data_IF_073810570053
#
_entry.id   IF_073810570053
#
_cell.length_a   1.000
_cell.length_b   1.000
_cell.length_c   1.000
_cell.angle_alpha   90.00
_cell.angle_beta   90.00
_cell.angle_gamma   90.00
#
_symmetry.space_group_name_H-M   'P 1'
#
loop_
_entity.id
_entity.type
_entity.pdbx_description
1 polymer ?
#
# COMPACT_ATOMS: atom_id res chain seq x y z
N UNK A 1 14.12 1.25 11.67
CA UNK A 1 13.95 2.45 10.87
C UNK A 1 15.15 2.83 9.60
N UNK A 2 16.46 2.94 9.98
CA UNK A 2 17.39 2.67 8.98
C UNK A 2 16.85 2.23 8.02
N UNK A 3 16.91 0.59 8.24
CA UNK A 3 16.70 -0.39 6.91
C UNK A 3 15.80 0.22 5.97
N UNK A 4 14.23 0.62 6.46
CA UNK A 4 13.27 0.51 5.97
C UNK A 4 13.84 2.17 5.20
N UNK A 5 14.17 2.96 5.62
CA UNK A 5 14.51 4.28 4.41
C UNK A 5 15.59 4.03 3.59
N UNK A 6 16.38 2.93 3.89
CA UNK A 6 17.33 2.55 2.64
C UNK A 6 16.72 1.58 1.58
N UNK A 7 15.51 0.79 2.03
CA UNK A 7 14.78 0.21 1.28
C UNK A 7 13.61 0.86 0.18
N UNK A 8 13.06 2.23 0.38
CA UNK A 8 12.92 3.39 -0.19
C UNK A 8 13.53 3.65 -0.82
N UNK A 9 14.79 4.19 -0.57
CA UNK A 9 15.53 5.09 -1.58
C UNK A 9 16.20 4.44 -2.28
N UNK A 10 15.97 2.61 -2.68
CA UNK A 10 16.42 1.73 -3.29
C UNK A 10 15.57 0.95 -4.34
N UNK A 11 14.53 1.62 -4.15
CA UNK A 11 13.56 0.79 -5.07
C UNK A 11 12.86 1.75 -5.65
N UNK A 12 12.19 1.43 -7.14
CA UNK A 12 11.51 2.84 -7.73
C UNK A 12 10.22 2.40 -8.30
N UNK A 13 8.97 1.71 -7.48
CA UNK A 13 7.93 0.93 -7.97
C UNK A 13 7.54 0.84 -6.77
N UNK A 14 7.33 1.78 -5.97
CA UNK A 14 6.67 1.57 -4.15
C UNK A 14 5.13 1.75 -4.32
N UNK A 15 4.64 0.50 -3.85
CA UNK A 15 2.97 0.47 -3.43
C UNK A 15 2.70 0.71 -2.06
N UNK A 16 1.84 1.38 -1.62
CA UNK A 16 1.60 1.65 -0.08
C UNK A 16 -0.04 0.72 0.19
N UNK A 17 0.47 -0.35 0.40
CA UNK A 17 -1.29 -0.90 0.85
C UNK A 17 -2.04 -0.59 2.18
N UNK A 18 -2.98 0.54 1.98
CA UNK A 18 -3.40 0.81 3.32
C UNK A 18 -4.63 0.09 3.76
N UNK A 19 -4.53 -0.67 4.54
CA UNK A 19 -5.97 -1.41 5.59
C UNK A 19 -6.61 -0.39 6.26
N UNK A 20 -7.63 -1.04 7.18
CA UNK A 20 -8.85 -0.19 7.89
C UNK A 20 -7.59 0.27 8.92
N UNK A 21 -6.76 -0.58 9.46
CA UNK A 21 -6.00 -0.32 11.15
C UNK A 21 -5.67 1.39 10.56
N UNK A 22 -5.04 1.64 9.21
CA UNK A 22 -4.94 3.17 9.21
C UNK A 22 -5.72 4.48 9.01
N UNK A 23 -7.13 3.88 9.20
CA UNK A 23 -8.27 5.14 9.40
C UNK A 23 -8.33 6.28 10.40
N UNK A 24 -7.41 6.02 11.48
CA UNK A 24 -7.26 6.62 12.23
C UNK A 24 -6.14 7.82 12.11
N UNK A 25 -5.46 7.63 10.77
CA UNK A 25 -3.81 8.05 10.90
C UNK A 25 -3.89 8.87 9.06
N UNK A 26 -4.95 9.46 8.44
CA UNK A 26 -4.69 10.20 7.02
C UNK A 26 -3.63 10.43 6.45
N UNK A 27 -3.65 11.64 7.81
CA UNK A 27 -2.43 12.73 7.92
C UNK A 27 -1.33 11.81 7.49
N UNK A 28 -0.85 11.03 8.26
CA UNK A 28 0.38 10.30 8.22
C UNK A 28 0.55 9.41 7.18
N UNK A 29 -0.34 8.98 6.83
CA UNK A 29 -0.83 7.93 5.25
C UNK A 29 -0.50 9.14 4.26
N UNK A 30 -0.80 10.10 4.11
CA UNK A 30 -0.95 10.99 2.75
C UNK A 30 0.89 11.13 3.25
N UNK A 31 1.80 11.66 4.04
CA UNK A 31 2.73 12.18 4.08
C UNK A 31 3.97 11.04 4.29
N UNK A 32 3.80 9.92 4.12
CA UNK A 32 3.98 8.91 3.87
C UNK A 32 4.05 8.33 2.23
N UNK A 33 2.66 8.51 1.36
CA UNK A 33 3.04 8.53 0.20
C UNK A 33 3.59 9.51 -0.34
N UNK A 34 3.45 10.78 0.02
CA UNK A 34 4.40 12.26 -0.79
C UNK A 34 5.96 12.12 -0.53
N UNK A 35 6.44 11.67 0.65
CA UNK A 35 7.48 11.59 0.52
C UNK A 35 8.25 10.17 0.13
N UNK A 36 7.74 8.98 0.23
CA UNK A 36 8.04 7.98 -0.55
C UNK A 36 8.24 7.79 -2.35
N UNK A 37 7.03 9.08 -2.97
CA UNK A 37 6.97 9.14 -4.54
C UNK A 37 6.34 8.00 -4.81
N UNK A 38 5.38 6.59 -3.81
CA UNK A 38 5.09 5.62 -4.21
C UNK A 38 3.26 5.57 -5.11
N UNK A 39 2.66 4.64 -4.89
CA UNK A 39 0.97 4.91 -5.31
C UNK A 39 0.49 4.49 -3.94
N UNK A 40 -0.82 4.65 -3.90
CA UNK A 40 -1.51 3.99 -2.83
C UNK A 40 -2.87 2.86 -3.40
N UNK A 41 -2.65 1.56 -2.73
CA UNK A 41 -3.73 0.69 -2.97
C UNK A 41 -4.63 0.87 -1.52
N UNK A 42 -5.55 0.85 -1.97
CA UNK A 42 -6.42 1.35 -0.78
C UNK A 42 -7.26 0.14 -0.27
N UNK A 43 -7.11 -0.87 0.64
CA UNK A 43 -8.78 -2.05 0.90
C UNK A 43 -10.32 -1.37 1.25
N UNK A 44 -11.39 -2.03 0.98
CA UNK A 44 -12.22 -1.51 0.87
C UNK A 44 -12.86 -0.48 2.36
N UNK A 45 -12.47 -1.28 2.97
CA UNK A 45 -12.32 -0.42 4.92
C UNK A 45 -12.14 0.59 5.14
N UNK A 46 -10.28 0.87 3.99
CA UNK A 46 -9.72 1.90 4.17
C UNK A 46 -9.75 3.13 3.07
N UNK A 47 -11.01 3.11 2.30
CA UNK A 47 -11.48 4.17 1.67
C UNK A 47 -11.82 5.40 2.01
N UNK A 48 -11.02 6.71 1.48
CA UNK A 48 -11.13 7.96 2.34
C UNK A 48 -9.98 8.07 2.90
N UNK A 49 -9.12 7.41 3.39
CA UNK A 49 -7.94 7.80 4.04
C UNK A 49 -7.29 8.55 3.31
N UNK A 50 -6.70 8.34 2.19
CA UNK A 50 -6.38 8.82 0.82
C UNK A 50 -7.61 9.59 0.07
N UNK A 51 -7.27 10.79 0.09
CA UNK A 51 -9.06 11.34 -0.64
C UNK A 51 -8.74 10.97 -2.30
N UNK A 52 -10.34 10.93 -2.48
CA UNK A 52 -10.18 10.30 -4.38
C UNK A 52 -9.28 11.04 -5.48
N UNK A 53 -9.87 11.99 -5.09
CA UNK A 53 -8.63 13.44 -5.66
C UNK A 53 -7.11 13.19 -6.06
N UNK A 54 -6.81 12.46 -4.93
CA UNK A 54 -5.53 12.17 -4.78
C UNK A 54 -4.53 11.71 -5.91
N UNK A 55 -3.84 12.59 -6.36
CA UNK A 55 -3.00 12.09 -7.91
C UNK A 55 -2.55 10.13 -8.01
N UNK A 56 -1.96 10.24 -6.68
CA UNK A 56 -1.47 8.88 -6.05
C UNK A 56 -2.35 7.68 -5.57
N UNK A 57 -4.07 8.22 -5.59
CA UNK A 57 -4.39 7.23 -5.32
C UNK A 57 -5.29 6.43 -6.15
N UNK A 58 -5.13 4.97 -6.49
CA UNK A 58 -5.18 3.94 -7.29
C UNK A 58 -6.48 3.19 -7.13
N UNK A 59 -6.96 3.70 -6.02
CA UNK A 59 -8.20 2.98 -5.77
C UNK A 59 -7.86 1.62 -5.32
N UNK A 60 -9.16 0.75 -5.25
CA UNK A 60 -9.15 -0.63 -4.58
C UNK A 60 -8.31 -1.53 -5.52
N UNK A 61 -7.48 -2.34 -4.77
CA UNK A 61 -6.54 -3.65 -5.76
C UNK A 61 -7.89 -5.20 -5.57
N UNK A 62 -7.42 -5.85 -6.46
CA UNK A 62 -7.95 -7.29 -5.97
C UNK A 62 -9.35 -7.41 -7.23
N UNK A 63 -9.69 -8.76 -7.32
CA UNK A 63 -11.09 -9.05 -8.27
C UNK A 63 -11.75 -8.10 -8.40
N UNK A 64 -12.30 -7.06 -7.55
CA UNK A 64 -13.20 -6.01 -7.45
C UNK A 64 -12.25 -4.13 -7.85
N UNK A 65 -11.03 -4.72 -7.83
CA UNK A 65 -10.30 -3.57 -7.71
C UNK A 65 -10.44 -2.90 -9.10
N UNK A 66 -9.53 -1.64 -9.23
CA UNK A 66 -9.25 -1.07 -10.43
C UNK A 66 -8.32 -1.24 -11.17
N UNK A 67 -8.45 -1.44 -12.52
CA UNK A 67 -7.37 -1.79 -13.49
C UNK A 67 -5.76 -1.08 -13.23
N UNK A 68 -5.63 -0.05 -12.76
CA UNK A 68 -4.16 0.59 -12.31
C UNK A 68 -3.94 0.19 -11.16
N UNK A 69 -4.88 0.00 -9.92
CA UNK A 69 -4.33 -0.57 -8.65
C UNK A 69 -3.90 -2.16 -8.93
N UNK A 70 -4.49 -2.55 -9.69
CA UNK A 70 -4.11 -4.16 -9.51
C UNK A 70 -3.02 -4.06 -10.67
N UNK A 71 -2.57 -3.71 -11.65
CA UNK A 71 -1.32 -3.52 -12.44
C UNK A 71 0.14 -2.72 -11.55
N UNK A 72 -0.13 -1.47 -10.74
CA UNK A 72 0.80 -1.09 -10.12
C UNK A 72 1.16 -2.41 -9.09
N UNK A 73 0.75 -2.86 -8.25
CA UNK A 73 0.55 -4.07 -7.05
C UNK A 73 1.24 -5.10 -8.18
N UNK A 74 0.98 -5.93 -9.19
CA UNK A 74 1.92 -6.45 -9.72
C UNK A 74 2.93 -6.12 -9.85
N UNK A 75 3.41 -4.92 -10.39
CA UNK A 75 4.42 -4.30 -10.61
C UNK A 75 6.02 -3.65 -9.41
N UNK A 76 4.67 -4.07 -8.10
CA UNK A 76 5.64 -3.20 -7.01
C UNK A 76 7.31 -3.74 -7.02
N UNK A 77 8.00 -2.97 -7.11
CA UNK A 77 9.30 -3.95 -6.47
C UNK A 77 9.46 -4.00 -4.90
N UNK A 78 9.05 -2.82 -4.20
CA UNK A 78 8.53 -2.46 -3.14
C UNK A 78 7.28 -2.41 -2.51
N UNK A 79 6.59 -3.51 -1.08
CA UNK A 79 5.52 -2.95 -1.07
C UNK A 79 5.70 -2.89 0.57
N UNK A 80 4.84 -1.56 1.16
CA UNK A 80 4.45 -0.91 2.43
C UNK A 80 3.49 -1.19 2.81
N UNK A 81 2.89 -2.41 3.24
CA UNK A 81 1.90 -2.57 4.24
C UNK A 81 1.73 -1.67 5.14
N UNK A 82 0.29 -0.98 5.46
CA UNK A 82 -0.03 0.04 6.57
C UNK A 82 -1.64 -0.41 7.21
N UNK A 83 -1.30 -0.85 8.21
CA UNK A 83 -3.03 -1.00 8.96
C UNK A 83 -3.79 -2.36 8.66
N UNK A 84 -2.98 -2.94 7.97
CA UNK A 84 -3.68 -4.20 7.26
C UNK A 84 -3.01 -5.41 7.50
N UNK A 85 -3.97 -6.53 7.22
CA UNK A 85 -3.69 -8.25 7.22
C UNK A 85 -3.57 -8.13 5.62
N UNK A 86 -1.99 -9.06 5.70
CA UNK A 86 -1.17 -9.30 4.51
C UNK A 86 -2.24 -9.94 3.14
N UNK A 87 -3.16 -10.66 3.73
CA UNK A 87 -4.31 -11.22 3.21
C UNK A 87 -5.83 -11.11 3.29
N UNK A 88 -6.27 -10.91 2.33
CA UNK A 88 -7.86 -10.78 1.93
C UNK A 88 -8.37 -10.97 0.32
N UNK A 89 -9.40 -10.51 -0.18
CA UNK A 89 -10.32 -10.47 -1.37
C UNK A 89 -9.26 -9.25 -2.15
N UNK A 90 -8.95 -8.29 -1.54
CA UNK A 90 -8.74 -7.19 -1.86
C UNK A 90 -7.32 -6.92 -2.08
N UNK A 91 -6.47 -8.66 -1.80
CA UNK A 91 -4.82 -8.50 -2.12
C UNK A 91 -5.10 -9.71 -3.01
N UNK A 92 -5.84 -10.11 -3.93
CA UNK A 92 -6.11 -11.43 -3.93
C UNK A 92 -5.00 -12.57 -3.11
N UNK A 93 -5.56 -12.87 -2.22
CA UNK A 93 -5.20 -13.74 -1.33
C UNK A 93 -3.52 -13.52 -1.27
N UNK A 94 -2.77 -12.33 -0.79
CA UNK A 94 -1.69 -12.38 -0.94
C UNK A 94 -0.77 -12.37 -2.09
N UNK A 95 -1.44 -12.85 -3.52
CA UNK A 95 -0.84 -12.85 -4.78
C UNK A 95 -0.29 -11.55 -5.84
N UNK A 96 -1.31 -10.71 -5.00
CA UNK A 96 -1.70 -9.68 -5.83
C UNK A 96 0.27 -8.91 -5.92
N UNK A 97 1.43 -9.06 -5.46
CA UNK A 97 2.37 -8.37 -5.18
C UNK A 97 3.40 -9.29 -6.13
N UNK A 98 3.24 -10.29 -7.34
CA UNK A 98 4.14 -11.34 -6.99
C UNK A 98 5.82 -10.48 -7.57
N UNK A 99 6.13 -9.44 -8.44
CA UNK A 99 7.11 -8.74 -8.51
C UNK A 99 7.89 -8.06 -7.36
N UNK A 100 7.36 -8.04 -5.84
CA UNK A 100 7.51 -7.20 -4.89
C UNK A 100 9.07 -7.99 -3.92
N UNK A 101 10.18 -7.56 -4.09
CA UNK A 101 11.58 -8.13 -3.67
C UNK A 101 11.37 -8.02 -1.97
N UNK A 102 11.19 -6.71 -1.62
CA UNK A 102 10.82 -6.25 -0.29
C UNK A 102 9.73 -5.88 0.58
N UNK A 103 9.30 -6.15 1.65
CA UNK A 103 8.12 -5.76 2.27
C UNK A 103 8.59 -4.96 3.86
N UNK A 104 7.93 -3.81 3.68
CA UNK A 104 7.57 -3.30 4.80
C UNK A 104 6.19 -3.02 6.01
N UNK A 105 6.60 -3.71 6.47
CA UNK A 105 4.80 -4.11 7.44
C UNK A 105 4.91 -3.00 8.98
N UNK A 106 4.16 -2.14 8.52
CA UNK A 106 3.62 -1.02 9.47
C UNK A 106 2.16 -1.53 10.37
N UNK A 107 2.04 -2.38 11.39
CA UNK A 107 1.16 -2.80 11.77
C UNK A 107 1.68 -3.10 13.47
N UNK A 108 0.17 -2.47 13.97
CA UNK A 108 0.06 -2.26 15.74
C UNK A 108 -0.04 -3.59 16.13
N UNK A 109 0.46 -4.98 15.50
CA UNK A 109 0.03 -6.41 15.73
C UNK A 109 1.04 -7.00 15.45
N UNK A 110 1.77 -8.06 16.22
CA UNK A 110 2.34 -9.02 16.06
C UNK A 110 1.57 -9.84 16.91
N UNK A 111 0.83 -10.51 16.98
CA UNK A 111 0.05 -11.55 17.67
C UNK A 111 -0.25 -12.36 16.75
#
# INVERSE_FOLDING_TARGET
>A
MAEAVSLIQTHRRIVLKVGGGARAFPGQVRALVEATGGVAVLSPGALGVLPDSHPRNLGVMGSKGSLSGNYAADQADLLIVIGSRGVCQADCSGTGYASADAVININADLG
#
